data_IF_946062406061
#
_entry.id   IF_946062406061
#
_cell.length_a   1.000
_cell.length_b   1.000
_cell.length_c   1.000
_cell.angle_alpha   90.00
_cell.angle_beta   90.00
_cell.angle_gamma   90.00
#
_symmetry.space_group_name_H-M   'P 1'
#
loop_
_entity.id
_entity.type
_entity.pdbx_description
1 polymer ?
#
# COMPACT_ATOMS: atom_id res chain seq x y z
N UNK A 1 15.69 37.30 60.43
CA UNK A 1 15.36 38.17 60.90
C UNK A 1 14.36 38.73 59.93
N UNK A 2 13.54 39.50 60.60
CA UNK A 2 12.21 39.82 59.60
C UNK A 2 12.26 40.97 59.58
N UNK A 3 11.95 41.29 58.41
CA UNK A 3 11.42 42.50 57.81
C UNK A 3 10.28 42.75 56.55
N UNK A 4 8.97 42.90 56.60
CA UNK A 4 8.08 43.14 55.29
C UNK A 4 8.15 44.46 55.00
N UNK A 5 7.91 44.94 53.84
CA UNK A 5 7.51 46.06 53.22
C UNK A 5 6.27 46.44 52.37
N UNK A 6 5.14 46.68 52.71
CA UNK A 6 4.40 46.72 51.92
C UNK A 6 4.61 48.40 50.88
N UNK A 7 4.06 48.22 49.72
CA UNK A 7 3.53 49.08 49.10
C UNK A 7 2.26 48.97 47.85
N UNK A 8 1.62 49.76 48.16
CA UNK A 8 0.11 49.79 46.96
C UNK A 8 0.06 50.09 46.04
N UNK A 9 -0.84 49.36 45.55
CA UNK A 9 -2.21 50.00 44.60
C UNK A 9 -1.60 51.00 43.41
N UNK A 10 -1.94 51.07 42.32
CA UNK A 10 -2.94 51.74 41.33
C UNK A 10 -3.37 51.27 39.66
N UNK A 11 -4.79 51.43 39.72
CA UNK A 11 -5.23 50.90 38.94
C UNK A 11 -5.10 51.84 37.54
N UNK A 12 -4.85 51.53 36.26
CA UNK A 12 -5.15 52.19 35.05
C UNK A 12 -5.90 51.39 33.86
N UNK A 13 -6.87 51.60 33.29
CA UNK A 13 -7.25 50.66 31.92
C UNK A 13 -7.41 52.56 30.91
N UNK A 14 -7.35 51.55 29.79
CA UNK A 14 -8.24 52.48 28.66
C UNK A 14 -8.18 51.79 27.17
N UNK A 15 -9.28 51.77 27.04
CA UNK A 15 -10.04 51.72 25.94
C UNK A 15 -8.89 51.47 24.56
N UNK A 16 -9.08 50.76 23.33
CA UNK A 16 -10.47 50.73 22.58
C UNK A 16 -9.60 51.51 21.47
N UNK A 17 -9.91 51.19 20.48
CA UNK A 17 -10.62 51.58 18.91
C UNK A 17 -10.45 50.90 17.50
N UNK A 18 -11.51 50.80 17.08
CA UNK A 18 -11.28 50.01 15.75
C UNK A 18 -11.57 50.75 14.40
N UNK A 19 -11.02 50.30 13.14
CA UNK A 19 -11.79 50.92 12.12
C UNK A 19 -11.13 49.73 10.75
N UNK A 20 -12.32 49.37 10.39
CA UNK A 20 -12.57 49.40 9.09
C UNK A 20 -12.06 49.46 7.86
N UNK A 21 -12.41 48.76 7.10
CA UNK A 21 -12.57 48.49 5.28
C UNK A 21 -12.10 49.34 4.49
N UNK A 22 -11.19 48.27 3.66
CA UNK A 22 -11.29 48.51 2.24
C UNK A 22 -10.91 47.20 1.10
N UNK A 23 -11.76 46.64 -0.02
CA UNK A 23 -11.59 46.27 -0.99
C UNK A 23 -11.97 47.77 -2.22
N UNK A 24 -11.98 47.63 -3.88
CA UNK A 24 -11.93 46.19 -4.15
C UNK A 24 -10.60 46.90 -6.00
N UNK A 25 -10.33 45.19 -6.24
CA UNK A 25 -10.32 44.40 -7.81
C UNK A 25 -9.60 43.34 -8.11
N UNK A 26 -10.13 42.43 -8.88
CA UNK A 26 -11.16 42.91 -10.11
C UNK A 26 -11.71 41.70 -10.83
N UNK A 27 -12.64 41.53 -11.39
CA UNK A 27 -13.67 40.54 -11.86
C UNK A 27 -12.31 39.79 -13.05
N UNK A 28 -12.16 38.84 -13.49
CA UNK A 28 -12.30 37.68 -15.03
C UNK A 28 -13.62 36.67 -14.91
N UNK A 29 -14.14 36.80 -15.89
CA UNK A 29 -15.47 35.92 -16.21
C UNK A 29 -15.43 34.67 -16.25
N UNK A 30 -16.54 33.82 -16.02
CA UNK A 30 -16.88 32.52 -16.57
C UNK A 30 -17.01 32.09 -17.72
N UNK A 31 -16.75 31.07 -18.04
CA UNK A 31 -17.16 30.85 -19.38
C UNK A 31 -17.71 29.10 -19.40
N UNK A 32 -18.83 28.65 -19.31
CA UNK A 32 -19.47 27.56 -19.50
C UNK A 32 -19.28 26.89 -21.16
N UNK A 33 -19.02 26.08 -21.47
CA UNK A 33 -19.83 25.65 -22.67
C UNK A 33 -19.69 23.96 -22.31
N UNK A 34 -20.78 23.80 -22.30
CA UNK A 34 -22.24 22.37 -22.22
C UNK A 34 -22.25 22.16 -23.86
N UNK A 35 -22.19 20.73 -23.97
CA UNK A 35 -21.96 20.09 -25.41
C UNK A 35 -22.53 19.03 -25.53
N UNK A 36 -23.54 18.94 -25.71
CA UNK A 36 -24.36 17.27 -25.59
C UNK A 36 -24.34 16.76 -26.85
N UNK A 37 -24.47 15.58 -26.85
CA UNK A 37 -24.58 14.44 -27.75
C UNK A 37 -24.40 14.79 -29.25
N UNK A 38 -23.97 13.74 -29.98
CA UNK A 38 -24.82 12.42 -30.77
C UNK A 38 -23.91 11.39 -30.99
N UNK A 39 -24.65 9.97 -31.21
CA UNK A 39 -24.12 8.72 -31.11
C UNK A 39 -24.41 8.83 -32.56
N UNK A 40 -23.75 8.32 -33.67
CA UNK A 40 -23.99 7.62 -34.62
C UNK A 40 -23.28 6.16 -35.41
N UNK A 41 -24.07 5.09 -34.98
CA UNK A 41 -23.25 3.66 -35.53
C UNK A 41 -23.40 3.59 -36.99
N UNK A 42 -22.22 2.76 -37.20
CA UNK A 42 -22.37 2.05 -38.99
C UNK A 42 -21.20 1.36 -38.86
N UNK A 43 -21.26 0.39 -39.24
CA UNK A 43 -20.85 -0.65 -39.60
C UNK A 43 -20.13 -1.21 -41.02
N UNK A 44 -18.48 -1.88 -40.89
CA UNK A 44 -17.92 -2.67 -41.97
C UNK A 44 -17.28 -2.40 -43.22
N UNK A 45 -16.20 -2.35 -43.30
CA UNK A 45 -15.16 -2.27 -44.75
C UNK A 45 -13.63 -2.17 -45.27
N UNK A 46 -13.20 -3.02 -45.44
CA UNK A 46 -11.65 -3.05 -44.91
C UNK A 46 -10.98 -2.09 -46.30
N UNK A 47 -10.22 -1.46 -46.11
CA UNK A 47 -8.47 -1.37 -46.93
C UNK A 47 -8.07 -0.50 -46.35
N UNK A 48 -6.62 -0.86 -46.22
CA UNK A 48 -4.99 -0.49 -45.95
C UNK A 48 -5.07 1.53 -46.67
N UNK A 49 -4.34 2.22 -45.81
CA UNK A 49 -2.71 2.59 -46.79
C UNK A 49 -2.52 4.02 -46.26
N UNK A 50 -1.43 4.13 -45.35
CA UNK A 50 -0.38 5.25 -45.24
C UNK A 50 -0.97 6.69 -44.33
N UNK A 51 0.05 6.52 -43.29
CA UNK A 51 0.16 7.76 -42.15
C UNK A 51 1.41 8.59 -43.18
N UNK A 52 0.33 10.12 -43.51
CA UNK A 52 1.41 11.00 -43.58
C UNK A 52 0.96 12.08 -42.62
N UNK A 53 1.77 12.54 -41.89
CA UNK A 53 2.22 13.70 -41.05
C UNK A 53 2.68 14.67 -41.97
N UNK A 54 1.93 15.92 -41.94
CA UNK A 54 1.98 16.84 -42.75
C UNK A 54 1.57 17.97 -42.10
N UNK A 55 2.76 18.85 -41.29
CA UNK A 55 1.77 20.23 -41.02
C UNK A 55 2.49 21.06 -42.03
N UNK A 56 1.46 22.44 -41.90
CA UNK A 56 2.17 23.65 -42.63
C UNK A 56 0.78 24.05 -43.70
N UNK A 57 -0.44 24.54 -43.55
CA UNK A 57 -1.40 24.76 -44.87
C UNK A 57 -0.16 26.56 -44.71
N UNK A 58 -0.39 26.85 -46.08
CA UNK A 58 -0.84 28.28 -46.46
C UNK A 58 -0.83 28.39 -48.35
N UNK A 59 -1.44 29.36 -48.69
CA UNK A 59 -2.85 28.94 -49.65
C UNK A 59 -2.43 28.81 -51.26
N UNK A 60 -3.14 28.41 -51.89
CA UNK A 60 -3.48 28.36 -53.56
C UNK A 60 -3.10 29.78 -54.08
N UNK A 61 -2.10 29.58 -54.70
CA UNK A 61 -2.52 30.32 -56.19
C UNK A 61 -2.41 29.81 -57.72
N UNK A 62 -4.09 29.85 -57.86
CA UNK A 62 -4.89 29.29 -59.37
C UNK A 62 -3.77 30.20 -60.45
N UNK A 63 -3.30 29.65 -61.64
CA UNK A 63 -3.80 29.53 -62.83
C UNK A 63 -2.78 28.59 -64.12
N UNK A 64 -3.60 28.57 -64.97
CA UNK A 64 -2.85 27.71 -66.01
C UNK A 64 -2.30 27.73 -67.37
N UNK A 65 -1.73 26.53 -68.17
CA UNK A 65 -1.82 26.14 -69.34
C UNK A 65 -0.34 27.18 -70.21
N UNK A 66 0.45 25.64 -70.32
CA UNK A 66 0.84 25.26 -71.84
C UNK A 66 2.00 24.38 -72.41
N UNK A 67 1.62 23.54 -72.91
CA UNK A 67 2.21 22.35 -73.04
C UNK A 67 3.78 22.80 -73.83
N UNK A 68 4.97 21.81 -74.13
CA UNK A 68 6.03 21.91 -75.01
C UNK A 68 6.79 20.13 -74.70
N UNK A 69 6.42 19.54 -75.61
CA UNK A 69 6.57 18.07 -75.90
C UNK A 69 8.23 18.26 -76.01
N UNK A 70 8.78 16.89 -75.34
CA UNK A 70 9.98 17.02 -75.57
C UNK A 70 10.26 15.24 -75.45
N UNK A 71 10.34 14.53 -76.68
CA UNK A 71 10.58 12.91 -76.89
C UNK A 71 12.10 13.09 -77.16
N UNK A 72 12.36 11.90 -75.88
CA UNK A 72 13.41 10.63 -76.46
C UNK A 72 13.04 9.62 -75.68
N UNK A 73 13.40 8.98 -75.87
CA UNK A 73 13.79 7.35 -76.23
C UNK A 73 13.54 6.10 -75.00
N UNK A 74 13.12 4.96 -75.56
CA UNK A 74 13.17 3.72 -74.99
C UNK A 74 14.10 2.95 -75.49
N UNK A 75 15.09 2.05 -74.50
CA UNK A 75 15.41 1.08 -74.46
C UNK A 75 16.01 0.33 -73.07
N UNK A 76 15.72 -1.24 -72.67
CA UNK A 76 16.12 -1.69 -71.62
C UNK A 76 17.65 -1.97 -71.50
N UNK A 77 17.98 -3.01 -70.48
CA UNK A 77 17.36 -3.53 -69.93
C UNK A 77 18.05 -3.73 -68.65
N UNK A 78 18.00 -4.53 -67.20
CA UNK A 78 18.59 -5.68 -66.69
C UNK A 78 17.86 -5.95 -65.27
N UNK A 79 17.93 -7.21 -65.37
CA UNK A 79 17.21 -8.02 -64.16
C UNK A 79 18.61 -8.49 -63.41
N UNK A 80 18.42 -7.48 -62.26
CA UNK A 80 20.14 -8.07 -61.51
C UNK A 80 19.28 -8.95 -60.54
N UNK A 81 19.66 -9.73 -60.69
CA UNK A 81 19.79 -11.06 -59.16
C UNK A 81 20.57 -11.00 -58.05
N UNK A 82 20.68 -10.37 -57.20
CA UNK A 82 21.34 -10.15 -55.99
C UNK A 82 21.50 -11.23 -55.32
N UNK A 83 21.84 -12.26 -55.32
CA UNK A 83 22.39 -13.09 -54.64
C UNK A 83 23.19 -12.58 -53.57
N UNK A 84 22.24 -12.43 -52.36
CA UNK A 84 23.11 -11.99 -51.02
C UNK A 84 23.81 -12.81 -50.34
N UNK A 85 25.16 -12.66 -50.25
CA UNK A 85 26.33 -13.50 -49.66
C UNK A 85 25.85 -13.83 -48.20
N UNK A 86 25.71 -15.26 -47.89
CA UNK A 86 25.87 -15.11 -46.10
C UNK A 86 26.78 -14.87 -45.60
N UNK A 87 27.17 -13.60 -44.82
CA UNK A 87 27.86 -13.10 -43.51
C UNK A 87 27.71 -14.29 -42.61
N UNK A 88 28.27 -15.18 -42.15
CA UNK A 88 28.73 -15.83 -40.79
C UNK A 88 28.81 -15.60 -39.66
N UNK A 89 27.78 -14.86 -39.29
CA UNK A 89 27.39 -14.21 -38.10
C UNK A 89 26.30 -14.68 -37.05
N UNK A 90 26.47 -15.64 -36.60
CA UNK A 90 24.79 -16.25 -36.10
C UNK A 90 24.48 -14.62 -35.50
N UNK A 91 23.24 -14.31 -36.03
CA UNK A 91 21.99 -13.49 -35.86
C UNK A 91 21.75 -14.44 -34.37
N UNK A 92 22.19 -13.70 -33.33
CA UNK A 92 21.64 -13.59 -31.87
C UNK A 92 20.96 -12.63 -31.84
N UNK A 93 19.36 -13.24 -31.10
CA UNK A 93 18.02 -12.48 -31.22
C UNK A 93 17.87 -12.96 -29.33
N UNK A 94 17.30 -11.66 -28.74
CA UNK A 94 17.46 -11.46 -27.34
C UNK A 94 15.84 -12.12 -27.11
N UNK A 95 15.51 -12.40 -26.40
CA UNK A 95 13.83 -12.95 -26.04
C UNK A 95 13.73 -12.27 -24.80
N UNK A 96 13.01 -11.41 -24.71
CA UNK A 96 12.62 -9.49 -23.81
C UNK A 96 11.24 -10.34 -23.15
N UNK A 97 11.04 -9.78 -22.32
CA UNK A 97 9.59 -9.41 -20.95
C UNK A 97 8.77 -8.79 -21.98
N UNK A 98 7.73 -9.41 -22.39
CA UNK A 98 6.36 -8.68 -23.08
C UNK A 98 5.62 -7.78 -21.98
N UNK A 99 5.07 -6.36 -22.60
CA UNK A 99 4.29 -5.44 -21.76
C UNK A 99 3.28 -6.20 -21.29
N UNK A 100 3.71 -6.69 -19.84
CA UNK A 100 2.46 -6.81 -18.90
C UNK A 100 1.06 -6.34 -18.40
N UNK A 101 1.23 -5.28 -19.33
CA UNK A 101 -0.32 -4.54 -19.09
C UNK A 101 0.21 -3.19 -18.06
N UNK A 102 -1.14 -2.15 -18.44
CA UNK A 102 -0.92 -0.64 -17.85
C UNK A 102 -0.47 -0.57 -16.36
N UNK A 103 -1.12 -1.55 -15.36
CA UNK A 103 -0.62 -1.54 -14.45
C UNK A 103 0.16 -2.67 -13.34
N UNK A 104 1.19 -3.65 -14.19
CA UNK A 104 2.07 -4.31 -13.61
C UNK A 104 3.38 -3.59 -13.97
N UNK A 105 3.97 -3.24 -13.01
CA UNK A 105 5.32 -2.89 -13.57
C UNK A 105 6.75 -3.81 -13.12
N UNK A 106 6.63 -5.22 -12.43
CA UNK A 106 7.20 -5.96 -12.06
C UNK A 106 6.57 -7.32 -12.34
N UNK A 107 7.58 -8.39 -12.36
CA UNK A 107 7.23 -9.99 -12.25
C UNK A 107 8.28 -10.50 -11.56
N UNK A 108 7.63 -11.64 -11.26
CA UNK A 108 9.07 -12.64 -10.57
C UNK A 108 8.94 -13.77 -11.63
N UNK A 109 10.32 -14.61 -11.81
CA UNK A 109 10.51 -15.57 -12.81
C UNK A 109 10.05 -16.72 -12.29
N UNK A 110 9.16 -17.31 -12.76
CA UNK A 110 8.49 -18.51 -11.48
C UNK A 110 9.00 -19.72 -12.50
N UNK A 111 9.13 -20.05 -13.24
CA UNK A 111 9.94 -21.46 -13.99
C UNK A 111 10.61 -21.27 -15.90
N UNK A 112 12.00 -22.27 -15.94
CA UNK A 112 11.81 -22.28 -17.03
C UNK A 112 10.92 -23.41 -18.01
N UNK A 113 10.32 -23.29 -18.66
CA UNK A 113 9.86 -24.40 -19.31
C UNK A 113 11.17 -24.97 -20.19
N UNK A 114 12.01 -23.90 -20.69
CA UNK A 114 13.06 -24.81 -21.52
C UNK A 114 14.46 -24.58 -21.11
N UNK A 115 15.71 -25.28 -21.18
CA UNK A 115 16.81 -25.24 -20.75
C UNK A 115 17.83 -24.51 -21.88
N UNK A 116 19.16 -23.90 -21.67
CA UNK A 116 20.17 -23.98 -22.44
C UNK A 116 20.40 -24.98 -23.55
N UNK A 117 19.95 -24.95 -25.02
CA UNK A 117 20.82 -26.11 -25.66
C UNK A 117 20.01 -26.64 -26.43
N UNK A 118 17.78 -26.29 -25.76
CA UNK A 118 16.94 -26.58 -26.66
C UNK A 118 16.65 -25.69 -27.58
N UNK A 119 16.11 -26.75 -28.68
CA UNK A 119 15.59 -26.40 -29.73
C UNK A 119 14.07 -25.54 -29.40
N UNK A 120 13.94 -23.94 -29.49
CA UNK A 120 12.42 -23.56 -29.57
C UNK A 120 11.95 -22.89 -30.75
N UNK A 121 10.72 -23.13 -31.00
CA UNK A 121 10.11 -22.38 -32.59
C UNK A 121 9.52 -21.27 -31.78
N UNK A 122 8.99 -20.45 -32.99
CA UNK A 122 8.23 -19.15 -32.95
C UNK A 122 7.16 -19.12 -32.25
N UNK A 123 6.89 -18.75 -31.09
CA UNK A 123 6.03 -18.03 -30.25
C UNK A 123 5.65 -19.34 -29.37
N UNK A 124 6.89 -19.73 -28.89
CA UNK A 124 7.29 -21.25 -28.00
C UNK A 124 7.30 -20.50 -26.99
N UNK A 125 6.53 -20.76 -25.96
CA UNK A 125 6.92 -20.48 -24.43
C UNK A 125 7.81 -20.91 -23.69
N UNK A 126 9.07 -19.64 -23.13
CA UNK A 126 10.51 -20.09 -22.68
C UNK A 126 10.34 -20.12 -21.44
N UNK A 127 9.58 -19.46 -20.57
CA UNK A 127 10.05 -18.82 -19.26
C UNK A 127 8.29 -18.51 -18.45
N UNK A 128 7.64 -18.62 -17.05
CA UNK A 128 6.83 -17.81 -17.08
C UNK A 128 6.97 -17.40 -15.96
N UNK A 129 6.28 -16.17 -16.24
CA UNK A 129 6.95 -14.84 -14.59
C UNK A 129 5.44 -15.09 -14.31
N UNK A 130 5.18 -14.97 -12.85
CA UNK A 130 4.38 -15.12 -11.96
C UNK A 130 4.17 -13.21 -11.64
N UNK A 131 3.01 -13.13 -12.15
CA UNK A 131 2.41 -11.39 -11.26
C UNK A 131 1.62 -11.51 -10.43
N UNK A 132 1.31 -10.35 -9.91
CA UNK A 132 0.41 -10.51 -8.98
C UNK A 132 -1.05 -10.66 -8.82
N UNK A 133 -1.39 -10.81 -10.53
CA UNK A 133 -3.10 -11.12 -11.24
C UNK A 133 -2.78 -12.46 -11.92
N UNK A 134 -1.80 -12.49 -12.68
CA UNK A 134 -2.08 -13.73 -13.92
C UNK A 134 -0.12 -14.01 -14.20
N UNK A 135 0.01 -15.44 -14.63
CA UNK A 135 1.03 -15.83 -15.09
C UNK A 135 0.62 -15.85 -16.63
N UNK A 136 2.01 -15.14 -16.68
CA UNK A 136 2.47 -14.74 -18.02
C UNK A 136 3.33 -15.41 -18.89
N UNK A 137 3.04 -16.07 -19.83
CA UNK A 137 4.25 -16.94 -20.56
C UNK A 137 5.25 -15.80 -21.37
N UNK A 138 6.37 -15.92 -21.53
CA UNK A 138 7.35 -15.33 -22.20
C UNK A 138 7.39 -16.13 -23.52
N UNK A 139 7.09 -15.90 -24.62
CA UNK A 139 7.10 -16.92 -26.30
C UNK A 139 8.73 -16.02 -26.63
N UNK A 140 8.94 -17.17 -27.68
CA UNK A 140 9.88 -17.08 -28.16
C UNK A 140 10.12 -16.06 -29.70
N UNK A 141 10.58 -14.75 -30.20
CA UNK A 141 10.29 -13.84 -30.79
C UNK A 141 11.14 -14.62 -31.93
N UNK A 142 12.11 -15.72 -32.10
CA UNK A 142 12.30 -16.49 -33.56
C UNK A 142 12.52 -18.44 -33.20
N UNK A 143 12.82 -18.91 -34.23
CA UNK A 143 12.94 -20.44 -33.65
C UNK A 143 14.29 -20.31 -34.03
N UNK A 144 15.00 -20.75 -33.08
CA UNK A 144 16.25 -21.33 -32.74
C UNK A 144 16.58 -22.33 -31.25
N UNK A 145 18.13 -22.15 -31.15
CA UNK A 145 18.69 -22.72 -29.78
C UNK A 145 19.01 -21.74 -28.79
N UNK A 146 18.38 -21.98 -27.57
CA UNK A 146 18.90 -21.34 -26.75
C UNK A 146 20.10 -20.94 -26.02
N UNK A 147 20.96 -20.25 -26.44
CA UNK A 147 22.32 -20.47 -26.15
C UNK A 147 22.54 -20.08 -24.15
N UNK A 148 22.01 -19.13 -23.83
CA UNK A 148 21.85 -18.76 -22.39
C UNK A 148 20.78 -18.27 -21.75
N UNK A 149 20.52 -18.42 -20.68
CA UNK A 149 19.38 -17.87 -19.53
C UNK A 149 19.95 -17.13 -18.91
N UNK A 150 20.01 -15.59 -19.29
CA UNK A 150 20.74 -14.34 -18.69
C UNK A 150 19.82 -14.34 -17.09
N UNK A 151 18.74 -14.66 -17.38
CA UNK A 151 17.99 -14.54 -15.75
C UNK A 151 17.72 -15.54 -14.74
N UNK A 152 18.00 -15.67 -13.47
CA UNK A 152 17.67 -16.98 -12.47
C UNK A 152 16.38 -16.84 -12.19
N UNK A 153 15.78 -18.38 -12.34
CA UNK A 153 14.47 -18.51 -11.03
C UNK A 153 14.02 -17.68 -10.05
N UNK A 154 13.62 -17.11 -9.83
CA UNK A 154 13.26 -16.21 -8.23
C UNK A 154 13.66 -14.77 -8.87
N UNK A 155 14.36 -14.54 -10.10
CA UNK A 155 14.52 -13.02 -10.37
C UNK A 155 13.41 -11.95 -10.20
N UNK A 156 13.46 -10.52 -10.01
CA UNK A 156 12.50 -9.94 -10.57
C UNK A 156 13.12 -9.05 -11.76
N UNK A 157 11.95 -9.19 -13.03
CA UNK A 157 11.98 -8.92 -14.11
C UNK A 157 11.16 -7.86 -14.67
N UNK A 158 11.94 -6.78 -15.09
CA UNK A 158 10.70 -5.36 -15.82
C UNK A 158 10.42 -5.93 -17.38
N UNK A 159 9.22 -5.04 -18.07
CA UNK A 159 8.78 -5.76 -19.25
C UNK A 159 10.25 -4.71 -19.84
N UNK A 160 10.57 -5.60 -20.89
CA UNK A 160 12.06 -4.94 -21.60
C UNK A 160 13.65 -5.63 -21.09
N UNK A 161 13.60 -6.49 -20.11
CA UNK A 161 14.58 -7.06 -19.92
C UNK A 161 14.84 -8.47 -20.19
N UNK A 162 16.17 -8.82 -20.64
CA UNK A 162 16.62 -9.94 -21.41
C UNK A 162 16.80 -11.17 -20.84
N UNK A 163 15.60 -11.88 -21.22
CA UNK A 163 15.54 -13.39 -20.28
C UNK A 163 16.57 -14.62 -20.97
N UNK A 164 16.97 -14.59 -22.23
CA UNK A 164 17.14 -15.19 -22.95
C UNK A 164 17.62 -14.79 -24.50
N UNK A 165 19.16 -15.65 -24.55
CA UNK A 165 19.64 -15.30 -26.15
C UNK A 165 19.29 -16.74 -26.94
N UNK A 166 18.99 -15.96 -27.94
CA UNK A 166 18.28 -17.54 -29.17
C UNK A 166 19.46 -17.07 -30.16
N UNK A 167 20.12 -18.40 -30.89
CA UNK A 167 20.62 -18.50 -31.82
C UNK A 167 20.08 -18.87 -33.44
N UNK A 168 20.26 -18.46 -34.27
CA UNK A 168 19.51 -19.01 -35.51
C UNK A 168 20.08 -19.96 -36.10
N UNK A 169 20.56 -20.96 -35.88
CA UNK A 169 21.23 -22.31 -36.80
C UNK A 169 19.97 -23.43 -37.24
N UNK A 170 19.93 -23.39 -38.89
CA UNK A 170 18.74 -23.97 -39.25
C UNK A 170 19.91 -25.37 -39.76
N UNK A 171 19.18 -26.79 -39.28
CA UNK A 171 20.18 -27.88 -39.86
C UNK A 171 19.71 -28.99 -39.43
N UNK A 172 18.81 -30.28 -39.78
CA UNK A 172 18.84 -31.48 -39.44
C UNK A 172 20.33 -32.22 -38.89
N UNK A 173 19.61 -33.23 -37.83
CA UNK A 173 20.15 -34.61 -37.82
C UNK A 173 19.43 -35.19 -37.04
N UNK A 174 18.40 -36.50 -37.15
CA UNK A 174 18.40 -37.57 -36.32
C UNK A 174 19.01 -38.53 -35.43
N UNK A 175 18.81 -38.70 -34.81
CA UNK A 175 18.66 -40.15 -33.98
C UNK A 175 18.04 -40.52 -32.69
N UNK A 176 17.50 -41.41 -32.52
CA UNK A 176 16.67 -41.77 -30.99
C UNK A 176 17.32 -43.44 -31.40
N UNK A 177 16.97 -44.56 -30.18
CA UNK A 177 16.46 -44.16 -29.01
C UNK A 177 17.44 -45.87 -28.20
N UNK A 178 17.27 -45.10 -26.60
CA UNK A 178 17.23 -46.59 -25.73
C UNK A 178 17.26 -46.06 -24.56
N UNK A 179 16.42 -46.85 -23.30
CA UNK A 179 15.99 -46.98 -21.96
C UNK A 179 17.66 -47.24 -21.13
N UNK A 180 17.48 -47.53 -20.16
CA UNK A 180 16.71 -47.84 -18.26
C UNK A 180 16.86 -47.43 -17.52
N UNK A 181 16.22 -47.24 -16.48
CA UNK A 181 16.30 -46.87 -15.36
C UNK A 181 17.49 -47.97 -14.52
N UNK A 182 17.37 -48.22 -12.70
CA UNK A 182 18.49 -46.99 -11.40
C UNK A 182 18.91 -48.53 -10.95
N UNK A 183 19.89 -47.83 -10.19
CA UNK A 183 20.15 -48.29 -8.84
C UNK A 183 20.34 -47.16 -7.62
N UNK A 184 20.35 -48.36 -6.12
CA UNK A 184 19.62 -48.09 -4.97
C UNK A 184 20.83 -47.76 -4.07
N UNK A 185 20.54 -46.87 -3.06
CA UNK A 185 20.88 -47.17 -1.72
C UNK A 185 22.22 -46.93 -1.28
N UNK A 186 23.04 -45.47 -0.42
CA UNK A 186 23.05 -45.77 1.24
C UNK A 186 24.00 -46.33 1.53
N UNK A 187 24.91 -45.10 1.92
CA UNK A 187 25.90 -45.64 3.53
C UNK A 187 26.34 -44.49 4.09
N UNK A 188 26.19 -43.76 5.54
CA UNK A 188 27.19 -42.60 6.21
C UNK A 188 27.78 -43.80 7.04
N UNK A 189 28.73 -43.78 7.60
CA UNK A 189 28.99 -42.76 8.78
C UNK A 189 30.10 -42.21 8.76
N UNK A 190 30.38 -40.92 9.80
CA UNK A 190 31.21 -39.84 10.58
C UNK A 190 32.47 -40.51 11.55
N UNK A 191 33.41 -39.56 11.90
CA UNK A 191 34.15 -38.69 11.75
C UNK A 191 35.34 -38.92 12.35
N UNK A 192 36.03 -37.76 12.05
CA UNK A 192 37.19 -37.39 13.75
C UNK A 192 38.20 -36.26 12.93
N UNK A 193 38.39 -35.34 13.86
CA UNK A 193 39.46 -34.52 14.34
C UNK A 193 39.95 -33.54 13.61
N UNK A 194 39.81 -32.30 13.41
CA UNK A 194 41.05 -31.12 13.94
C UNK A 194 42.65 -31.45 13.72
N UNK A 195 42.70 -30.68 12.70
CA UNK A 195 43.61 -29.47 13.47
C UNK A 195 44.18 -28.23 12.62
N UNK A 196 44.61 -27.29 13.44
CA UNK A 196 44.60 -25.61 12.74
C UNK A 196 46.61 -25.57 12.64
N UNK A 197 46.89 -25.26 11.49
CA UNK A 197 48.23 -24.02 11.90
C UNK A 197 48.61 -23.20 10.50
N UNK A 198 48.54 -22.14 11.11
CA UNK A 198 48.54 -20.84 10.07
C UNK A 198 50.10 -20.82 10.16
N UNK A 199 50.88 -20.37 8.89
CA UNK A 199 52.26 -20.03 8.79
C UNK A 199 52.01 -18.36 7.95
N UNK A 200 52.29 -17.72 8.89
CA UNK A 200 52.63 -16.15 8.10
C UNK A 200 54.32 -15.98 7.54
N UNK A 201 54.66 -15.33 5.91
CA UNK A 201 55.89 -14.79 5.87
C UNK A 201 55.07 -13.86 4.88
N UNK A 202 55.84 -12.88 4.21
CA UNK A 202 55.72 -11.76 3.56
C UNK A 202 55.72 -11.27 2.55
N UNK A 203 55.62 -9.69 2.01
CA UNK A 203 56.60 -8.43 1.30
C UNK A 203 56.67 -9.18 0.10
N UNK A 204 56.37 -8.22 -0.78
CA UNK A 204 56.85 -7.75 -1.97
C UNK A 204 56.55 -6.16 -2.69
N UNK A 205 57.62 -5.50 -2.36
CA UNK A 205 58.01 -4.32 -2.87
C UNK A 205 58.44 -3.93 -4.14
N UNK A 206 58.07 -2.57 -4.95
CA UNK A 206 58.94 -2.11 -6.25
C UNK A 206 57.90 -2.00 -7.29
N UNK A 207 58.24 -1.37 -8.68
CA UNK A 207 58.57 0.16 -8.47
C UNK A 207 57.85 1.26 -9.31
N UNK A 208 58.17 2.60 -9.08
CA UNK A 208 57.47 3.88 -9.75
C UNK A 208 57.52 3.77 -11.33
N UNK A 209 56.61 4.45 -11.66
CA UNK A 209 56.26 4.45 -13.21
C UNK A 209 56.27 6.37 -13.65
N UNK A 210 56.94 6.59 -14.72
CA UNK A 210 57.01 7.85 -15.21
C UNK A 210 55.70 8.37 -15.78
N UNK A 211 55.93 9.77 -15.47
CA UNK A 211 54.59 10.68 -15.92
C UNK A 211 54.78 11.43 -17.55
N UNK A 212 53.26 11.06 -17.96
CA UNK A 212 53.52 11.85 -19.56
C UNK A 212 52.61 12.89 -19.52
N UNK A 213 52.87 14.16 -20.11
CA UNK A 213 52.53 15.42 -19.83
C UNK A 213 50.85 15.31 -20.64
N UNK A 214 49.73 15.99 -19.65
CA UNK A 214 48.45 16.02 -20.58
C UNK A 214 47.70 16.96 -20.43
N UNK A 215 47.54 17.67 -21.54
CA UNK A 215 46.44 18.66 -21.88
C UNK A 215 45.84 19.57 -21.28
N UNK A 216 45.12 20.74 -21.22
CA UNK A 216 44.51 20.96 -20.07
C UNK A 216 43.26 21.09 -20.45
N UNK A 217 42.92 20.41 -18.87
CA UNK A 217 41.05 19.88 -18.60
C UNK A 217 40.39 20.90 -18.31
N UNK A 218 39.47 20.55 -18.91
CA UNK A 218 37.95 21.75 -18.50
C UNK A 218 37.65 21.96 -17.18
N UNK A 219 37.21 23.02 -16.47
CA UNK A 219 37.04 22.86 -15.05
C UNK A 219 35.81 21.95 -14.80
N UNK A 220 36.12 20.99 -13.43
CA UNK A 220 35.00 20.03 -13.40
C UNK A 220 33.60 20.49 -12.92
N UNK A 221 32.98 19.69 -12.75
CA UNK A 221 31.29 19.92 -12.20
C UNK A 221 31.43 20.26 -10.91
N UNK A 222 30.82 21.44 -10.17
CA UNK A 222 30.84 21.31 -8.94
C UNK A 222 30.18 20.35 -8.31
N UNK A 223 30.46 19.69 -7.12
CA UNK A 223 29.86 18.35 -6.13
C UNK A 223 28.91 18.72 -6.08
N UNK A 224 27.48 18.04 -6.32
CA UNK A 224 26.07 17.61 -5.80
C UNK A 224 26.71 17.29 -4.83
N UNK A 225 25.80 17.58 -3.86
CA UNK A 225 25.88 17.50 -2.40
C UNK A 225 25.62 15.93 -1.97
N UNK A 226 27.02 15.31 -1.59
CA UNK A 226 26.63 14.12 -1.23
C UNK A 226 25.68 14.28 0.20
N UNK A 227 24.30 13.33 -0.03
CA UNK A 227 23.94 12.30 1.38
C UNK A 227 24.95 12.34 2.75
N UNK A 228 24.12 12.57 3.81
CA UNK A 228 25.52 12.61 5.11
C UNK A 228 26.00 11.60 5.08
N UNK A 229 27.16 11.25 5.03
CA UNK A 229 27.45 10.04 5.41
C UNK A 229 27.40 9.35 7.12
N UNK A 230 26.18 8.80 7.01
CA UNK A 230 26.26 8.21 8.54
C UNK A 230 27.49 7.75 9.16
N UNK A 231 27.46 7.91 10.21
CA UNK A 231 28.69 7.53 10.99
C UNK A 231 28.75 5.54 10.95
N UNK A 232 30.44 5.18 11.46
CA UNK A 232 30.51 3.57 11.56
C UNK A 232 29.31 2.85 12.21
N UNK A 233 29.04 1.73 11.23
CA UNK A 233 28.31 0.72 11.43
C UNK A 233 28.40 -0.21 12.51
N UNK A 234 29.40 0.12 13.33
CA UNK A 234 30.07 -0.70 14.33
C UNK A 234 29.24 -0.66 15.52
N UNK A 235 28.19 0.24 15.87
CA UNK A 235 27.11 0.68 17.15
C UNK A 235 26.02 0.36 16.39
N UNK A 236 25.82 -0.27 15.11
CA UNK A 236 24.41 -0.46 14.26
C UNK A 236 24.00 -2.23 14.43
N UNK A 237 22.93 -2.64 15.20
CA UNK A 237 22.08 -4.10 14.67
C UNK A 237 21.40 -3.94 13.32
N UNK A 238 21.83 -4.38 12.15
CA UNK A 238 20.63 -4.62 11.21
C UNK A 238 20.12 -6.02 11.41
N UNK A 239 18.55 -5.43 11.50
CA UNK A 239 18.08 -6.75 11.14
C UNK A 239 16.81 -6.60 10.23
N UNK A 240 16.62 -7.63 9.22
CA UNK A 240 15.73 -7.29 8.23
C UNK A 240 14.40 -7.55 8.74
N UNK A 241 13.37 -6.87 7.88
CA UNK A 241 11.68 -6.76 8.72
C UNK A 241 11.34 -7.99 8.01
N UNK A 242 10.61 -9.36 8.98
CA UNK A 242 10.13 -9.94 8.42
C UNK A 242 9.25 -10.03 7.27
N UNK A 243 8.48 -11.05 6.48
CA UNK A 243 7.84 -10.47 5.19
C UNK A 243 6.38 -10.22 5.69
N UNK A 244 5.72 -10.40 7.20
CA UNK A 244 4.23 -9.91 7.68
C UNK A 244 4.65 -8.93 8.02
N UNK A 245 5.72 -8.44 8.54
CA UNK A 245 6.31 -6.71 9.03
C UNK A 245 6.21 -5.68 7.90
N UNK A 246 6.61 -6.70 6.48
CA UNK A 246 6.78 -5.22 5.28
C UNK A 246 5.00 -5.36 5.58
N UNK A 247 4.56 -6.32 5.23
CA UNK A 247 3.18 -6.17 4.44
C UNK A 247 2.45 -5.32 5.46
N UNK A 248 2.52 -5.66 6.54
CA UNK A 248 1.69 -4.44 7.43
C UNK A 248 2.25 -2.85 7.54
N UNK A 249 3.48 -3.12 7.26
CA UNK A 249 4.21 -1.13 6.80
C UNK A 249 3.53 -1.12 5.80
N UNK A 250 3.45 -1.89 4.42
CA UNK A 250 3.01 -1.01 3.12
C UNK A 250 1.56 -0.81 3.67
N UNK A 251 0.87 -1.69 4.21
CA UNK A 251 -1.07 -2.10 4.19
C UNK A 251 -0.95 -0.69 5.46
N UNK A 252 -0.43 -0.17 6.67
CA UNK A 252 -0.40 0.90 7.04
C UNK A 252 -0.43 2.54 5.91
N UNK A 253 0.90 2.40 5.27
CA UNK A 253 1.19 3.41 4.59
C UNK A 253 0.37 3.94 3.30
N UNK A 254 -0.36 3.10 2.77
CA UNK A 254 -1.36 2.83 1.88
C UNK A 254 -2.49 4.02 2.15
N UNK A 255 -2.77 3.10 3.70
CA UNK A 255 -3.84 4.33 4.69
C UNK A 255 -3.94 5.40 4.70
N UNK A 256 -2.80 5.91 4.78
CA UNK A 256 -2.13 6.96 4.74
C UNK A 256 -2.69 7.85 3.75
N UNK A 257 -1.91 7.29 3.03
CA UNK A 257 -2.12 8.34 1.62
C UNK A 257 -3.22 8.27 0.81
N UNK A 258 -3.96 7.36 1.19
CA UNK A 258 -5.20 6.87 0.73
C UNK A 258 -6.29 7.88 1.91
N UNK A 259 -6.35 8.29 3.14
CA UNK A 259 -7.19 8.59 3.38
C UNK A 259 -7.26 9.96 4.20
N UNK A 260 -7.92 10.75 3.95
CA UNK A 260 -7.69 12.15 4.61
C UNK A 260 -8.19 12.18 5.97
N UNK A 261 -6.87 11.38 6.56
CA UNK A 261 -7.04 11.13 8.11
C UNK A 261 -7.02 12.49 8.73
N UNK A 262 -8.56 12.90 9.65
CA UNK A 262 -8.20 13.74 11.28
C UNK A 262 -8.93 12.40 12.17
N UNK A 263 -8.23 13.61 13.12
CA UNK A 263 -8.74 13.12 14.88
C UNK A 263 -9.11 13.84 15.96
N UNK A 264 -10.43 13.45 15.99
CA UNK A 264 -11.15 14.35 17.18
C UNK A 264 -11.47 13.23 18.35
N UNK A 265 -10.96 14.26 19.67
CA UNK A 265 -10.97 13.72 20.76
C UNK A 265 -12.02 14.22 22.05
N UNK A 266 -12.56 13.33 22.94
CA UNK A 266 -13.41 13.20 23.38
C UNK A 266 -12.96 13.16 25.18
N UNK A 267 -13.20 13.83 26.45
CA UNK A 267 -13.04 12.96 27.48
C UNK A 267 -14.62 12.15 28.14
N UNK A 268 -14.28 10.98 28.65
CA UNK A 268 -15.50 10.09 28.99
C UNK A 268 -15.30 10.23 30.82
N UNK A 269 -16.35 10.63 31.59
CA UNK A 269 -16.47 9.78 32.59
C UNK A 269 -17.47 9.25 32.70
N UNK A 270 -16.31 7.75 33.46
CA UNK A 270 -16.06 6.12 33.30
C UNK A 270 -17.46 5.61 34.79
N UNK A 271 -17.92 6.89 35.41
CA UNK A 271 -18.16 6.57 36.95
C UNK A 271 -19.25 5.26 36.60
N UNK A 272 -20.41 5.81 35.62
CA UNK A 272 -21.71 5.32 35.83
C UNK A 272 -21.25 3.68 35.16
N UNK A 273 -20.81 3.87 34.15
CA UNK A 273 -20.23 2.20 33.66
C UNK A 273 -19.79 1.44 34.37
N UNK A 274 -18.71 1.58 35.19
CA UNK A 274 -17.83 1.21 36.21
C UNK A 274 -18.97 0.55 37.09
N UNK A 275 -20.22 2.01 37.88
CA UNK A 275 -20.66 1.57 38.64
C UNK A 275 -21.61 0.32 38.44
N UNK A 276 -22.42 0.23 36.65
CA UNK A 276 -23.18 -0.89 36.46
C UNK A 276 -22.47 -1.87 36.64
N UNK A 277 -21.16 -2.15 36.26
CA UNK A 277 -20.34 -3.46 35.97
C UNK A 277 -20.45 -3.90 37.50
N UNK A 278 -19.78 -3.15 38.75
CA UNK A 278 -19.89 -3.12 40.01
C UNK A 278 -21.05 -3.80 40.70
N UNK A 279 -22.36 -3.45 40.24
CA UNK A 279 -23.55 -4.15 40.51
C UNK A 279 -24.19 -5.25 40.30
N UNK A 280 -23.77 -5.25 38.92
CA UNK A 280 -24.08 -6.14 38.35
C UNK A 280 -23.05 -7.63 37.89
N UNK A 281 -21.75 -7.54 37.94
CA UNK A 281 -20.83 -8.87 37.70
C UNK A 281 -21.47 -9.91 37.75
N UNK A 282 -21.45 -9.84 39.15
CA UNK A 282 -22.07 -11.43 39.55
C UNK A 282 -23.20 -12.43 39.03
N UNK A 283 -24.14 -11.27 39.37
CA UNK A 283 -25.09 -11.74 38.74
C UNK A 283 -25.54 -12.12 37.10
N UNK A 284 -24.70 -11.20 36.74
CA UNK A 284 -24.40 -11.55 35.38
C UNK A 284 -23.88 -12.64 34.57
N UNK A 285 -22.82 -12.86 35.78
CA UNK A 285 -21.53 -13.88 35.32
C UNK A 285 -22.59 -15.38 35.76
N UNK A 286 -23.30 -15.01 36.91
CA UNK A 286 -24.13 -16.54 37.62
C UNK A 286 -25.02 -17.02 36.07
N UNK A 287 -25.98 -16.07 35.73
CA UNK A 287 -26.82 -16.10 34.26
C UNK A 287 -26.46 -16.34 33.10
N UNK A 288 -25.62 -15.97 32.59
CA UNK A 288 -24.66 -16.07 30.82
C UNK A 288 -23.55 -16.70 30.98
N UNK A 289 -22.56 -17.24 32.34
CA UNK A 289 -21.64 -17.61 32.11
C UNK A 289 -20.44 -16.63 31.64
N UNK A 290 -20.22 -15.37 31.31
CA UNK A 290 -19.29 -14.46 30.73
C UNK A 290 -19.18 -13.39 32.00
N UNK A 291 -18.16 -12.91 32.10
CA UNK A 291 -17.94 -11.82 32.98
C UNK A 291 -18.23 -10.41 32.12
N UNK A 292 -18.90 -9.50 32.71
CA UNK A 292 -19.29 -8.50 32.21
C UNK A 292 -18.16 -7.58 32.09
N UNK A 293 -17.50 -7.04 30.77
CA UNK A 293 -16.81 -6.19 31.08
C UNK A 293 -16.99 -5.00 30.33
N UNK A 294 -16.01 -4.02 30.20
CA UNK A 294 -16.44 -2.82 29.49
C UNK A 294 -16.54 -2.76 28.09
N UNK A 295 -15.88 -3.35 27.57
CA UNK A 295 -16.06 -3.44 26.36
C UNK A 295 -17.39 -3.54 25.22
N UNK A 296 -18.08 -4.47 26.16
CA UNK A 296 -19.26 -4.39 25.89
C UNK A 296 -20.48 -3.58 25.35
N UNK A 297 -20.24 -2.18 26.45
CA UNK A 297 -20.72 -0.80 26.65
C UNK A 297 -20.20 -0.34 25.55
N UNK A 298 -18.66 -0.19 25.43
CA UNK A 298 -18.61 0.67 24.55
C UNK A 298 -18.70 -0.07 22.75
N UNK A 299 -19.26 -1.66 22.48
CA UNK A 299 -19.21 -1.68 21.25
C UNK A 299 -21.45 -1.76 21.14
N UNK A 300 -22.06 -1.54 22.49
CA UNK A 300 -23.03 -0.92 22.84
C UNK A 300 -23.32 0.69 22.00
N UNK A 301 -22.22 1.65 23.05
CA UNK A 301 -22.36 2.73 22.46
C UNK A 301 -21.46 3.15 20.57
N UNK A 302 -21.05 2.31 20.45
CA UNK A 302 -20.61 2.49 18.90
C UNK A 302 -21.47 1.90 17.84
N UNK A 303 -22.51 1.17 18.44
CA UNK A 303 -23.46 0.82 17.63
C UNK A 303 -24.52 1.56 18.05
N UNK A 304 -25.03 2.23 18.27
CA UNK A 304 -25.98 3.40 18.87
C UNK A 304 -25.97 5.07 17.75
N UNK A 305 -24.21 5.03 17.92
CA UNK A 305 -23.61 6.14 17.30
C UNK A 305 -23.30 5.99 16.22
N UNK A 306 -23.25 4.71 15.85
CA UNK A 306 -23.18 4.18 14.21
C UNK A 306 -24.55 4.39 13.21
N UNK A 307 -25.76 4.30 14.23
CA UNK A 307 -27.41 4.18 13.85
C UNK A 307 -27.66 5.69 14.34
N UNK A 308 -27.20 6.24 14.86
CA UNK A 308 -27.54 7.58 14.82
C UNK A 308 -26.51 8.84 13.25
N UNK A 309 -25.43 8.24 13.25
CA UNK A 309 -24.49 8.79 12.25
C UNK A 309 -24.31 7.44 11.38
N UNK A 310 -25.13 7.13 10.14
CA UNK A 310 -24.63 6.16 9.24
C UNK A 310 -23.06 6.36 8.65
N UNK A 311 -23.05 7.54 7.70
CA UNK A 311 -21.79 7.71 7.21
C UNK A 311 -20.36 7.69 8.04
N UNK A 312 -20.72 7.56 9.25
CA UNK A 312 -19.31 7.25 9.94
C UNK A 312 -19.28 5.48 9.42
N UNK A 313 -20.21 4.96 9.23
CA UNK A 313 -20.12 3.16 8.99
C UNK A 313 -20.44 2.96 6.98
N UNK A 314 -20.41 4.18 6.34
CA UNK A 314 -20.11 4.44 5.06
C UNK A 314 -19.11 4.08 4.54
N UNK A 315 -18.45 4.08 3.75
CA UNK A 315 -17.10 3.82 2.66
C UNK A 315 -16.78 4.41 1.24
N UNK A 316 -15.93 4.85 0.67
CA UNK A 316 -15.88 5.62 -0.68
C UNK A 316 -15.40 4.20 -1.25
N UNK A 317 -15.86 3.83 -2.51
CA UNK A 317 -15.62 3.15 -3.36
C UNK A 317 -15.84 3.69 -4.96
N UNK A 318 -14.64 4.08 -5.92
CA UNK A 318 -14.45 4.90 -6.95
C UNK A 318 -14.66 6.23 -6.75
N UNK A 319 -16.47 6.50 -7.52
CA UNK A 319 -16.92 7.89 -7.35
C UNK A 319 -18.16 7.53 -6.25
N UNK A 320 -18.21 6.54 -5.99
CA UNK A 320 -19.94 6.32 -4.92
C UNK A 320 -19.52 5.76 -3.60
N UNK A 321 -20.34 6.20 -2.66
CA UNK A 321 -20.32 6.12 -1.15
C UNK A 321 -21.74 4.87 -1.10
N UNK A 322 -20.57 3.65 -0.28
CA UNK A 322 -21.19 2.48 -0.02
C UNK A 322 -22.22 2.78 1.43
N UNK A 323 -23.13 2.71 1.56
CA UNK A 323 -23.61 3.05 3.25
C UNK A 323 -23.84 1.66 3.19
N UNK A 324 -23.53 1.08 4.50
CA UNK A 324 -23.63 -0.16 5.33
C UNK A 324 -24.72 -0.68 6.39
N UNK A 325 -25.89 -0.98 6.22
CA UNK A 325 -27.04 -1.67 7.03
C UNK A 325 -26.65 -1.90 7.91
N UNK A 326 -25.29 -2.82 7.77
CA UNK A 326 -25.42 -3.95 9.14
C UNK A 326 -23.88 -2.97 9.81
N UNK A 327 -23.81 -3.52 11.19
CA UNK A 327 -23.15 -2.95 11.89
C UNK A 327 -22.05 -4.38 12.33
N UNK A 328 -20.69 -4.78 11.45
CA UNK A 328 -19.79 -5.59 12.04
C UNK A 328 -18.40 -4.55 12.80
N UNK A 329 -18.58 -4.88 13.79
CA UNK A 329 -17.16 -4.20 14.51
C UNK A 329 -16.27 -5.18 14.61
N UNK A 330 -14.80 -4.67 14.46
CA UNK A 330 -13.35 -4.83 14.22
C UNK A 330 -13.28 -4.79 15.50
N UNK A 331 -12.21 -5.99 16.24
CA UNK A 331 -11.69 -5.55 17.21
C UNK A 331 -10.02 -5.74 17.40
N UNK A 332 -9.56 -4.94 18.05
CA UNK A 332 -7.79 -4.94 17.86
C UNK A 332 -7.34 -5.30 19.03
N UNK A 333 -7.11 -6.61 18.30
CA UNK A 333 -6.60 -7.39 20.08
C UNK A 333 -4.85 -7.45 19.50
N UNK A 334 -4.06 -7.22 20.43
CA UNK A 334 -2.37 -7.97 20.89
C UNK A 334 -2.20 -8.53 20.75
N UNK A 335 -1.53 -9.74 20.09
CA UNK A 335 -0.67 -11.42 20.43
C UNK A 335 0.10 -10.90 20.19
N UNK A 336 0.81 -12.39 20.69
CA UNK A 336 2.98 -12.19 21.21
C UNK A 336 3.43 -12.27 19.27
N UNK A 337 2.34 -12.17 18.18
CA UNK A 337 2.51 -12.25 16.80
C UNK A 337 2.73 -11.10 16.65
N UNK A 338 2.17 -10.02 16.95
CA UNK A 338 1.31 -8.59 16.51
C UNK A 338 0.11 -8.39 16.20
N UNK A 339 -0.40 -7.51 15.63
CA UNK A 339 -1.59 -6.64 16.40
C UNK A 339 -2.48 -7.96 15.32
N UNK A 340 -3.84 -8.04 15.64
CA UNK A 340 -4.77 -9.22 14.54
C UNK A 340 -6.05 -8.34 14.83
N UNK A 341 -7.04 -8.36 13.78
CA UNK A 341 -8.24 -7.61 13.94
C UNK A 341 -9.89 -8.60 13.99
N UNK A 342 -9.87 -9.34 14.87
CA UNK A 342 -11.22 -10.20 14.53
C UNK A 342 -12.34 -9.14 14.59
N UNK A 343 -13.44 -9.75 13.68
CA UNK A 343 -14.63 -8.99 13.55
C UNK A 343 -16.02 -9.85 13.85
N UNK A 344 -16.58 -9.15 15.04
CA UNK A 344 -17.90 -9.40 16.06
C UNK A 344 -18.76 -9.23 14.64
N UNK A 345 -20.05 -9.99 14.26
CA UNK A 345 -20.70 -9.84 13.04
C UNK A 345 -22.14 -9.06 13.75
N UNK A 346 -22.67 -8.42 13.25
CA UNK A 346 -24.24 -8.41 13.46
C UNK A 346 -24.37 -7.50 14.93
N UNK A 347 -23.65 -6.61 15.22
CA UNK A 347 -23.06 -6.10 16.61
C UNK A 347 -24.36 -5.62 17.45
N UNK A 348 -24.89 -4.92 16.41
CA UNK A 348 -26.70 -4.45 16.39
C UNK A 348 -27.48 -5.16 17.14
N UNK A 349 -27.64 -6.43 16.76
CA UNK A 349 -28.23 -7.70 16.99
C UNK A 349 -27.66 -8.04 18.66
N UNK A 350 -26.44 -8.18 18.88
CA UNK A 350 -26.27 -8.99 19.44
C UNK A 350 -26.42 -8.34 21.17
N UNK A 351 -26.80 -9.05 22.48
CA UNK A 351 -26.87 -8.56 23.78
C UNK A 351 -25.64 -8.22 24.35
N UNK A 352 -25.54 -7.73 25.80
CA UNK A 352 -24.13 -7.61 26.25
C UNK A 352 -23.33 -9.00 26.12
N UNK A 353 -24.13 -9.98 26.78
CA UNK A 353 -23.37 -11.35 27.13
C UNK A 353 -22.73 -12.06 25.61
N UNK A 354 -23.74 -11.83 24.60
CA UNK A 354 -22.85 -12.26 23.14
C UNK A 354 -22.22 -11.94 23.04
N UNK A 355 -21.60 -10.10 22.73
CA UNK A 355 -20.83 -9.26 22.72
C UNK A 355 -19.53 -9.70 23.48
N UNK A 356 -19.79 -10.07 24.96
CA UNK A 356 -18.42 -10.61 25.83
C UNK A 356 -18.55 -12.35 25.45
N UNK A 357 -19.26 -12.86 25.14
CA UNK A 357 -19.04 -14.19 24.76
C UNK A 357 -17.68 -14.34 23.30
N UNK A 358 -18.50 -13.36 22.54
CA UNK A 358 -17.76 -13.10 21.35
C UNK A 358 -16.31 -12.56 21.22
N UNK A 359 -16.08 -11.82 21.79
CA UNK A 359 -14.89 -11.15 22.13
C UNK A 359 -14.32 -12.09 22.67
N UNK A 360 -14.33 -12.74 24.07
CA UNK A 360 -13.32 -13.42 24.73
C UNK A 360 -13.56 -15.01 23.69
N UNK A 361 -13.98 -15.59 22.50
CA UNK A 361 -14.13 -16.26 21.53
C UNK A 361 -12.87 -16.11 20.58
N UNK A 362 -12.35 -14.84 20.35
CA UNK A 362 -11.74 -14.63 19.08
C UNK A 362 -10.65 -13.96 20.02
N UNK A 363 -10.58 -13.46 20.82
CA UNK A 363 -9.34 -13.08 21.82
C UNK A 363 -8.82 -14.50 22.06
N UNK A 364 -9.47 -15.68 22.61
CA UNK A 364 -8.29 -16.77 22.77
C UNK A 364 -7.93 -17.32 21.66
N UNK A 365 -8.64 -17.63 20.05
CA UNK A 365 -8.48 -17.50 18.97
C UNK A 365 -7.21 -16.82 18.57
N UNK A 366 -7.14 -16.02 18.63
CA UNK A 366 -6.21 -14.56 18.70
C UNK A 366 -4.77 -14.90 19.03
N UNK A 367 -5.00 -15.11 20.33
CA UNK A 367 -3.64 -15.74 21.08
C UNK A 367 -3.08 -17.12 20.79
N UNK A 368 -4.02 -17.89 20.61
CA UNK A 368 -3.87 -19.30 20.06
C UNK A 368 -2.82 -19.28 19.11
N UNK A 369 -3.30 -17.95 18.07
CA UNK A 369 -2.91 -18.05 16.27
C UNK A 369 -3.72 -18.93 14.98
N UNK A 370 -5.21 -19.23 15.94
CA UNK A 370 -6.45 -20.18 15.09
C UNK A 370 -7.42 -19.44 14.36
N UNK A 371 -7.18 -17.79 14.49
CA UNK A 371 -8.33 -17.25 13.78
C UNK A 371 -8.38 -17.27 11.89
N UNK A 372 -9.36 -18.05 11.49
CA UNK A 372 -9.52 -18.09 10.14
C UNK A 372 -9.43 -16.50 9.09
N UNK A 373 -9.24 -16.42 8.23
CA UNK A 373 -9.38 -15.17 7.43
C UNK A 373 -10.26 -14.96 7.08
N UNK A 374 -11.81 -15.30 7.13
CA UNK A 374 -13.08 -14.81 7.61
C UNK A 374 -13.64 -13.56 8.76
N UNK A 375 -12.74 -14.95 10.14
CA UNK A 375 -13.26 -13.81 11.03
C UNK A 375 -12.16 -12.02 11.29
N UNK A 376 -11.24 -12.53 10.19
CA UNK A 376 -10.38 -11.01 10.12
C UNK A 376 -10.89 -10.08 8.86
N UNK A 377 -11.67 -10.31 8.09
CA UNK A 377 -11.93 -9.77 7.02
C UNK A 377 -13.67 -8.77 7.14
N UNK A 378 -13.67 -8.34 6.13
CA UNK A 378 -14.80 -7.64 6.05
C UNK A 378 -15.58 -6.93 7.42
N UNK A 379 -14.74 -6.29 8.48
CA UNK A 379 -15.70 -5.52 9.29
C UNK A 379 -16.33 -3.96 8.94
N UNK A 380 -16.87 -3.48 8.98
CA UNK A 380 -17.43 -2.36 9.11
C UNK A 380 -16.84 -0.99 9.72
N UNK A 381 -16.14 -0.91 10.83
CA UNK A 381 -15.77 -0.09 12.13
C UNK A 381 -14.77 -0.52 12.85
N UNK A 382 -13.51 -0.22 13.26
CA UNK A 382 -12.87 -0.84 14.05
C UNK A 382 -12.90 -0.26 15.91
N UNK A 383 -12.75 -1.00 16.73
CA UNK A 383 -12.51 -0.40 17.70
C UNK A 383 -10.91 -0.48 18.02
N UNK A 384 -10.01 -0.02 19.02
CA UNK A 384 -8.51 -0.20 19.34
C UNK A 384 -8.22 0.18 20.92
N UNK A 385 -8.29 -0.41 21.80
CA UNK A 385 -7.97 -0.55 23.00
C UNK A 385 -6.70 -0.37 23.16
N UNK A 386 -5.74 0.78 23.36
CA UNK A 386 -4.62 0.84 23.82
C UNK A 386 -4.63 1.31 25.27
N UNK A 387 -5.26 1.81 25.89
CA UNK A 387 -5.26 1.74 27.28
C UNK A 387 -5.16 0.47 28.41
N UNK A 388 -5.00 -0.83 27.74
CA UNK A 388 -4.72 -1.58 28.52
C UNK A 388 -3.37 -2.00 28.60
N UNK A 389 -2.67 -1.06 27.59
CA UNK A 389 -0.91 -0.75 27.52
C UNK A 389 -0.79 0.65 28.49
N UNK A 390 -1.33 1.20 29.12
CA UNK A 390 -1.43 2.39 29.48
C UNK A 390 -1.11 3.78 28.52
N UNK A 391 -1.35 3.33 27.46
CA UNK A 391 -1.25 4.81 26.67
C UNK A 391 -2.86 5.61 26.89
N UNK A 392 -1.99 6.86 27.05
CA UNK A 392 -3.48 8.09 27.65
C UNK A 392 -3.84 8.76 26.41
N UNK A 393 -3.34 9.01 24.95
CA UNK A 393 -4.15 9.52 24.70
C UNK A 393 -3.23 9.34 22.69
N UNK A 394 -3.63 8.55 21.70
CA UNK A 394 -3.26 8.11 20.66
C UNK A 394 -4.11 8.91 19.48
N UNK A 395 -3.41 8.47 18.19
CA UNK A 395 -4.28 8.72 16.89
C UNK A 395 -4.12 7.42 15.79
N UNK A 396 -5.43 6.68 16.35
CA UNK A 396 -5.57 4.90 15.92
C UNK A 396 -5.20 5.61 13.74
N UNK A 397 -4.69 4.48 13.41
CA UNK A 397 -4.75 4.33 11.88
C UNK A 397 -5.91 3.68 11.83
N UNK A 398 -6.93 3.94 10.57
CA UNK A 398 -7.64 3.67 10.30
C UNK A 398 -7.07 2.20 9.33
N UNK A 399 -8.31 1.02 9.35
CA UNK A 399 -7.77 -0.18 8.78
C UNK A 399 -8.58 -0.42 7.91
N UNK A 400 -8.22 0.03 6.00
CA UNK A 400 -8.95 -0.14 4.55
C UNK A 400 -9.61 -1.48 5.12
N UNK A 401 -11.11 -1.73 4.65
CA UNK A 401 -11.07 -0.53 3.47
C UNK A 401 -12.18 0.69 4.35
N UNK A 402 -12.26 0.53 5.89
CA UNK A 402 -13.44 1.16 7.05
C UNK A 402 -12.64 2.62 6.51
N UNK A 403 -13.94 3.18 7.19
CA UNK A 403 -13.60 4.75 7.08
C UNK A 403 -13.99 5.38 8.29
N UNK A 404 -13.52 4.69 9.81
CA UNK A 404 -12.97 5.44 10.91
C UNK A 404 -13.20 4.49 11.91
N UNK A 405 -11.85 4.66 12.73
CA UNK A 405 -11.82 3.63 14.06
C UNK A 405 -11.96 4.54 15.29
N UNK A 406 -12.33 3.66 16.28
CA UNK A 406 -12.40 4.01 17.64
C UNK A 406 -11.03 3.73 18.83
N UNK A 407 -10.25 4.67 18.95
CA UNK A 407 -8.91 4.73 20.07
C UNK A 407 -9.73 4.98 21.49
N UNK A 408 -9.48 3.54 22.03
CA UNK A 408 -10.13 3.53 23.77
C UNK A 408 -8.45 3.52 24.40
N UNK A 409 -8.29 4.68 25.57
CA UNK A 409 -7.33 4.94 26.34
C UNK A 409 -7.31 4.23 27.76
N UNK A 410 -6.12 4.85 28.66
CA UNK A 410 -6.75 4.70 29.99
C UNK A 410 -7.01 5.04 30.67
N UNK A 411 -7.93 4.45 31.90
CA UNK A 411 -8.77 4.89 32.49
C UNK A 411 -7.88 5.35 33.84
N UNK A 412 -7.82 6.64 33.93
CA UNK A 412 -7.29 7.47 34.99
C UNK A 412 -7.84 8.51 36.31
N UNK A 413 -8.05 7.85 37.38
CA UNK A 413 -8.56 9.21 37.95
C UNK A 413 -8.34 10.42 37.96
N UNK A 414 -9.18 11.49 37.93
CA UNK A 414 -8.56 12.41 37.49
C UNK A 414 -9.95 13.64 38.64
N UNK A 415 -9.13 15.05 39.22
CA UNK A 415 -9.85 15.67 39.77
C UNK A 415 -10.89 16.31 38.74
N UNK A 416 -12.41 16.18 39.00
CA UNK A 416 -13.50 17.05 38.26
C UNK A 416 -14.41 18.04 39.16
N UNK A 417 -14.81 18.93 38.60
CA UNK A 417 -15.45 19.62 39.56
C UNK A 417 -17.08 19.27 38.49
N UNK A 418 -17.82 18.79 40.03
CA UNK A 418 -18.73 17.94 39.82
C UNK A 418 -19.80 18.81 40.54
N UNK A 419 -21.28 19.39 40.63
CA UNK A 419 -22.11 20.47 41.15
C UNK A 419 -21.48 21.30 42.13
N UNK A 420 -20.47 21.62 41.97
CA UNK A 420 -19.53 22.95 42.58
C UNK A 420 -18.05 21.87 43.69
N UNK A 421 -18.25 20.56 43.49
CA UNK A 421 -17.32 20.36 44.20
C UNK A 421 -16.38 19.35 43.62
N UNK A 422 -15.17 20.00 44.04
CA UNK A 422 -13.84 18.78 43.11
C UNK A 422 -13.83 17.39 43.61
N UNK A 423 -14.23 16.35 42.52
CA UNK A 423 -14.49 15.22 43.37
C UNK A 423 -13.47 14.48 42.16
N UNK A 424 -12.75 13.41 42.82
CA UNK A 424 -11.91 12.52 42.05
C UNK A 424 -12.90 11.33 41.08
N UNK A 425 -12.69 11.65 39.58
CA UNK A 425 -13.83 10.57 39.06
C UNK A 425 -12.37 10.04 37.79
N UNK A 426 -13.29 8.56 37.84
CA UNK A 426 -12.25 7.73 36.44
C UNK A 426 -12.14 8.48 34.91
N UNK A 427 -11.39 9.19 34.33
CA UNK A 427 -11.88 9.70 33.17
C UNK A 427 -11.21 8.63 32.40
N UNK A 428 -11.90 8.49 30.82
CA UNK A 428 -11.40 8.18 29.63
C UNK A 428 -10.95 9.01 28.59
N UNK A 429 -9.89 9.44 27.69
CA UNK A 429 -10.01 9.69 26.58
C UNK A 429 -10.49 8.73 25.62
N UNK A 430 -11.42 8.98 24.64
CA UNK A 430 -11.52 8.42 23.30
C UNK A 430 -11.03 9.53 22.27
N UNK A 431 -10.86 8.64 21.05
CA UNK A 431 -10.30 9.25 19.62
C UNK A 431 -11.26 8.64 18.85
N UNK A 432 -11.71 9.32 18.05
CA UNK A 432 -12.17 9.18 16.13
C UNK A 432 -11.19 9.53 15.46
N UNK A 433 -10.72 8.88 14.60
CA UNK A 433 -9.77 8.83 13.68
C UNK A 433 -10.89 8.40 12.68
N UNK A 434 -10.84 9.38 11.67
CA UNK A 434 -11.82 9.42 10.22
C UNK A 434 -11.06 10.03 8.97
N UNK A 435 -11.91 9.34 8.22
CA UNK A 435 -11.34 9.96 6.26
C UNK A 435 -12.54 10.98 6.14
N UNK A 436 -11.81 12.12 6.36
CA UNK A 436 -12.40 13.41 5.84
C UNK A 436 -12.90 14.08 4.71
N UNK A 437 -12.48 12.76 3.56
CA UNK A 437 -13.23 12.89 2.45
C UNK A 437 -14.33 12.06 2.49
N UNK A 438 -14.77 11.61 3.32
CA UNK A 438 -16.80 11.24 3.17
C UNK A 438 -17.03 11.64 4.75
N UNK A 439 -16.38 11.60 5.90
CA UNK A 439 -17.02 12.27 7.53
C UNK A 439 -16.52 13.57 7.76
N UNK A 440 -17.17 14.63 7.77
CA UNK A 440 -17.20 16.41 8.28
C UNK A 440 -17.22 16.02 9.58
N UNK A 441 -16.39 17.21 9.90
CA UNK A 441 -15.97 17.26 11.50
C UNK A 441 -17.49 17.55 12.36
N UNK A 442 -18.38 17.82 12.20
CA UNK A 442 -19.89 18.34 12.89
C UNK A 442 -20.41 16.50 12.85
N UNK A 443 -20.33 15.21 12.38
CA UNK A 443 -20.86 14.15 11.64
C UNK A 443 -20.08 13.40 13.14
N UNK A 444 -18.29 13.83 12.68
CA UNK A 444 -17.63 12.93 13.72
C UNK A 444 -17.24 13.72 15.45
N UNK A 445 -17.99 14.97 15.92
CA UNK A 445 -18.45 14.99 17.11
C UNK A 445 -19.42 14.40 17.48
N UNK A 446 -20.88 14.84 16.73
CA UNK A 446 -21.95 13.97 17.01
C UNK A 446 -21.60 12.53 17.10
N UNK A 447 -20.70 12.02 16.52
CA UNK A 447 -20.36 10.07 16.47
C UNK A 447 -20.78 10.26 18.18
N UNK A 448 -18.69 10.82 18.42
CA UNK A 448 -18.30 10.62 19.77
C UNK A 448 -19.17 11.44 20.68
N UNK A 449 -19.50 12.32 21.07
CA UNK A 449 -20.34 13.29 21.85
C UNK A 449 -21.59 12.06 22.06
N UNK A 450 -22.45 10.78 21.40
CA UNK A 450 -23.53 10.04 21.54
C UNK A 450 -22.63 9.07 22.06
N UNK A 451 -21.37 8.47 21.61
CA UNK A 451 -20.42 7.36 22.42
C UNK A 451 -20.41 7.82 24.18
N UNK A 452 -20.07 8.94 23.98
CA UNK A 452 -19.78 9.99 25.55
C UNK A 452 -20.83 9.86 26.49
N UNK A 453 -22.10 10.63 26.03
CA UNK A 453 -23.56 10.26 26.30
C UNK A 453 -24.15 9.03 26.81
N UNK A 454 -23.98 7.97 25.83
CA UNK A 454 -23.84 6.61 26.40
C UNK A 454 -23.39 5.87 27.43
N UNK A 455 -22.12 6.05 27.21
CA UNK A 455 -21.03 5.59 28.40
C UNK A 455 -21.59 6.33 29.53
N UNK A 456 -21.15 7.70 29.84
CA UNK A 456 -21.64 8.08 31.23
C UNK A 456 -23.45 8.01 32.07
N UNK A 457 -24.05 8.01 31.10
CA UNK A 457 -25.30 7.36 31.13
C UNK A 457 -25.79 5.84 30.12
N UNK A 458 -25.62 4.62 31.15
CA UNK A 458 -25.75 3.60 30.09
C UNK A 458 -27.63 3.47 29.75
N UNK A 459 -27.75 3.90 31.01
CA UNK A 459 -29.47 3.61 30.95
C UNK A 459 -30.13 4.53 29.16
N UNK A 460 -29.53 5.31 28.88
CA UNK A 460 -29.82 5.74 27.43
C UNK A 460 -30.21 4.98 26.60
N UNK A 461 -29.81 3.88 26.69
CA UNK A 461 -29.46 2.73 25.73
C UNK A 461 -30.62 1.72 25.76
N UNK A 462 -31.38 2.06 26.74
CA UNK A 462 -32.82 1.03 27.26
C UNK A 462 -33.66 1.91 26.28
N UNK A 463 -33.56 3.15 26.68
CA UNK A 463 -34.57 4.24 26.33
C UNK A 463 -34.62 4.54 25.06
N UNK A 464 -33.53 4.50 24.41
CA UNK A 464 -32.86 4.34 22.88
C UNK A 464 -32.97 6.35 22.74
N UNK A 465 -32.49 7.02 24.03
CA UNK A 465 -32.39 8.69 24.19
C UNK A 465 -30.89 9.01 23.96
#
# INVERSE_FOLDING_TARGET
MWAVSRRRVSSSSVLGQSFRNARPSRCYSSSSNEAYAKTLVSRKGTSQVAGIVGSLGFPVGSRPLRDVISFVQRYPPIFVHTRSFSADSGELVDAVVPFMGESITDGTLASFLKHPGDRVEVDEPIAQIETDKVTIDVSSPEAGVIEQLVAKVGDTVEPGTKIAVISKSGGVTHVAPSEDKPIKEASEPSPAKAKKVETKKPKAETPPSKEKPTAPSLPPPKPSAKEPQLPPKERERRVPMTRLRKRVATRLKDSQNTFAMLTTFNEVDMTSLMKLRSDYKDAFFEKHGVKLGLMSGFVKAAVSALQNQPIVNAVIDGDDIIYRDYIDISIAVGTPKGLVVPVIRNADRMNFAEIEKGINILAKKANDGSLSIDEMAGGSFTISNGGVYGSLLSTPIINPPQSAILGMHSIVSRPMVVSGEVVPRPMMYIALTYDHRLIDGREAVFFLRRIKDVVEDPRRLLLDV
#
